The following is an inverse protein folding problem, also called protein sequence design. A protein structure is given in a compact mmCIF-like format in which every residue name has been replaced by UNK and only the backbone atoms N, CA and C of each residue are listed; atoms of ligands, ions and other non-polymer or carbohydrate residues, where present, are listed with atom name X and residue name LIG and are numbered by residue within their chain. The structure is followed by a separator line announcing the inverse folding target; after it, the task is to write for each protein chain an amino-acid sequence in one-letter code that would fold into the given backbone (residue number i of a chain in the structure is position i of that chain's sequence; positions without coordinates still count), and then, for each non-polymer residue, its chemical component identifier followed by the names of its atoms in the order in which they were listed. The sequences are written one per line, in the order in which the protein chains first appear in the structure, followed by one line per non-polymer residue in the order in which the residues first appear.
data_IF_488801228762
#
_entry.id   IF_488801228762
#
_cell.length_a   1.000
_cell.length_b   1.000
_cell.length_c   1.000
_cell.angle_alpha   90.00
_cell.angle_beta   90.00
_cell.angle_gamma   90.00
#
_symmetry.space_group_name_H-M   'P 1'
#
loop_
_entity.id
_entity.type
_entity.pdbx_description
1 polymer ?
#
# COMPACT_ATOMS: atom_id res chain seq x y z
N UNK A 1 4.35 2.02 26.42
CA UNK A 1 3.97 2.23 25.29
C UNK A 1 4.20 0.80 24.83
N UNK A 2 2.71 0.60 24.02
CA UNK A 2 3.12 -0.74 23.25
C UNK A 2 4.15 -0.55 21.87
N UNK A 3 4.95 -1.51 21.52
CA UNK A 3 5.61 -1.59 19.96
C UNK A 3 4.57 -2.31 19.43
N UNK A 4 3.60 -1.65 18.43
CA UNK A 4 2.54 -1.69 17.81
C UNK A 4 3.56 -2.54 16.49
N UNK A 5 4.96 -2.43 16.06
CA UNK A 5 5.26 -3.45 14.97
C UNK A 5 5.91 -4.59 15.77
N UNK A 6 6.06 -4.93 16.71
CA UNK A 6 6.75 -6.02 17.15
C UNK A 6 5.49 -7.03 17.49
N UNK A 7 4.73 -6.76 18.00
CA UNK A 7 3.18 -6.93 18.25
C UNK A 7 2.85 -7.52 17.17
N UNK A 8 2.71 -6.78 16.32
CA UNK A 8 1.90 -7.37 14.83
C UNK A 8 2.69 -8.75 14.33
N UNK A 9 3.83 -8.40 14.78
CA UNK A 9 4.62 -9.28 14.29
C UNK A 9 4.40 -10.34 14.23
N UNK A 10 4.98 -10.11 15.74
CA UNK A 10 4.57 -11.86 16.64
C UNK A 10 3.13 -12.70 16.55
N UNK A 11 1.88 -11.93 16.35
CA UNK A 11 0.64 -12.18 16.41
C UNK A 11 0.69 -12.68 14.75
N UNK A 12 0.76 -11.88 13.75
CA UNK A 12 0.71 -12.75 12.48
C UNK A 12 1.21 -13.77 12.50
N UNK A 13 2.84 -13.92 13.20
CA UNK A 13 3.45 -15.22 13.34
C UNK A 13 3.00 -16.36 13.86
N UNK A 14 1.80 -16.43 14.90
CA UNK A 14 1.63 -16.93 15.94
C UNK A 14 -0.37 -17.49 14.71
N UNK A 15 -0.82 -16.38 14.17
CA UNK A 15 -1.65 -17.01 13.17
C UNK A 15 -0.71 -17.71 12.38
N UNK A 16 0.12 -17.61 11.79
CA UNK A 16 1.16 -18.09 10.67
C UNK A 16 1.21 -19.91 10.97
N UNK A 17 1.97 -19.97 12.64
CA UNK A 17 1.95 -21.38 12.96
C UNK A 17 0.85 -22.22 13.25
N UNK A 18 -0.16 -21.27 13.54
CA UNK A 18 -1.76 -22.21 13.64
C UNK A 18 -2.38 -22.77 12.90
N UNK A 19 -1.99 -21.96 11.30
CA UNK A 19 -2.41 -22.28 10.10
C UNK A 19 -2.03 -23.35 9.68
N UNK A 20 -2.96 -24.51 8.69
CA UNK A 20 -2.19 -25.30 7.83
C UNK A 20 -1.89 -24.70 6.41
N UNK A 21 -1.06 -25.12 6.12
CA UNK A 21 -0.32 -25.06 5.09
C UNK A 21 -0.50 -24.81 3.85
N UNK A 22 -2.13 -25.56 3.49
CA UNK A 22 -2.83 -25.20 2.31
C UNK A 22 -3.95 -24.53 2.52
N UNK A 23 -3.84 -23.74 4.02
CA UNK A 23 -5.00 -23.04 4.28
C UNK A 23 -5.07 -21.66 3.00
N UNK A 24 -6.39 -21.61 2.14
CA UNK A 24 -7.05 -20.53 1.22
C UNK A 24 -6.46 -19.18 1.82
N UNK A 25 -6.59 -18.47 0.72
CA UNK A 25 -6.58 -16.99 1.18
C UNK A 25 -7.59 -16.26 1.63
N UNK A 26 -8.58 -16.86 1.65
CA UNK A 26 -10.29 -16.74 2.69
C UNK A 26 -9.70 -16.83 4.23
N UNK A 27 -9.63 -18.24 4.47
CA UNK A 27 -9.02 -18.63 5.95
C UNK A 27 -8.19 -17.94 6.22
N UNK A 28 -7.04 -17.39 5.69
CA UNK A 28 -5.69 -16.70 5.94
C UNK A 28 -6.08 -15.19 6.65
N UNK A 29 -7.18 -14.51 5.42
CA UNK A 29 -7.42 -13.45 6.00
C UNK A 29 -8.62 -13.34 6.99
N UNK A 30 -9.79 -14.43 7.47
CA UNK A 30 -10.17 -14.54 8.62
C UNK A 30 -9.93 -14.62 9.97
N UNK A 31 -9.03 -15.44 9.88
CA UNK A 31 -7.65 -15.75 10.96
C UNK A 31 -7.01 -14.89 11.54
N UNK A 32 -6.30 -14.10 10.61
CA UNK A 32 -6.00 -12.85 10.89
C UNK A 32 -7.17 -11.56 11.69
N UNK A 33 -8.11 -12.04 10.97
CA UNK A 33 -8.74 -11.21 11.36
C UNK A 33 -9.36 -11.26 12.96
N UNK A 34 -9.59 -12.66 13.39
CA UNK A 34 -10.24 -13.18 14.28
C UNK A 34 -8.84 -13.28 15.21
N UNK A 35 -7.62 -13.17 15.45
CA UNK A 35 -6.90 -12.70 16.06
C UNK A 35 -6.10 -11.51 16.40
N UNK A 36 -6.69 -10.48 15.71
CA UNK A 36 -6.44 -9.00 16.08
C UNK A 36 -6.82 -8.72 17.22
N UNK A 37 -5.68 -8.55 18.12
CA UNK A 37 -5.28 -7.38 19.54
C UNK A 37 -6.70 -6.43 19.91
N UNK A 38 -7.48 -6.33 20.34
CA UNK A 38 -8.22 -5.31 20.23
C UNK A 38 -7.24 -3.43 20.47
N UNK A 39 -6.31 -3.62 21.32
CA UNK A 39 -5.98 -2.50 21.03
C UNK A 39 -4.92 -2.13 19.60
N UNK A 40 -5.31 -2.89 18.87
CA UNK A 40 -4.70 -2.33 17.50
C UNK A 40 -5.90 -1.70 16.47
N UNK A 41 -7.81 -2.03 17.28
CA UNK A 41 -8.70 -1.70 16.43
C UNK A 41 -9.15 -0.21 17.90
N UNK A 42 -7.94 -0.03 18.88
CA UNK A 42 -8.66 1.25 19.73
C UNK A 42 -7.83 2.44 18.96
N UNK A 43 -6.40 2.42 17.86
CA UNK A 43 -6.04 3.68 17.95
C UNK A 43 -5.67 3.38 15.80
N UNK A 44 -5.90 4.50 15.66
CA UNK A 44 -5.53 4.98 14.08
C UNK A 44 -4.51 4.28 13.98
N UNK A 45 -2.87 4.31 14.64
CA UNK A 45 -1.95 4.45 14.47
C UNK A 45 -1.52 2.65 14.18
N UNK A 46 -2.44 2.15 15.47
CA UNK A 46 -2.57 0.94 15.81
C UNK A 46 -3.10 -0.19 14.24
N UNK A 47 -4.67 0.73 13.52
CA UNK A 47 -5.37 0.39 12.98
C UNK A 47 -4.41 0.31 11.54
N UNK A 48 -3.50 0.80 11.55
CA UNK A 48 -2.84 1.03 10.25
C UNK A 48 -1.67 0.03 10.46
N UNK A 49 -0.95 0.00 11.44
CA UNK A 49 -0.09 -1.14 11.72
C UNK A 49 -0.05 -1.92 11.27
N UNK A 50 -1.45 -2.17 11.97
CA UNK A 50 -1.89 -4.11 11.59
C UNK A 50 -2.51 -4.18 9.91
N UNK A 51 -2.53 -3.13 9.67
CA UNK A 51 -3.29 -3.39 8.01
C UNK A 51 -1.81 -3.50 7.17
N UNK A 52 -0.80 -2.75 7.67
CA UNK A 52 0.21 -3.41 6.41
C UNK A 52 0.83 -4.23 6.96
N UNK A 53 1.01 -5.01 8.48
CA UNK A 53 1.63 -6.24 8.27
C UNK A 53 0.98 -6.99 8.08
N UNK A 54 -0.71 -7.80 8.31
CA UNK A 54 -1.55 -8.22 7.12
C UNK A 54 -1.42 -8.64 5.90
N UNK A 55 -1.33 -7.23 5.60
CA UNK A 55 -1.35 -6.95 3.74
C UNK A 55 0.30 -7.95 3.57
N UNK A 56 0.82 -7.58 3.71
CA UNK A 56 1.97 -8.29 3.62
C UNK A 56 2.58 -9.54 4.21
N UNK A 57 1.73 -10.31 5.11
CA UNK A 57 1.57 -11.16 4.95
C UNK A 57 0.57 -12.24 3.62
N UNK A 58 -0.33 -11.64 3.29
CA UNK A 58 -1.08 -12.02 2.95
C UNK A 58 -0.51 -12.08 1.62
N UNK A 59 0.27 -11.17 1.06
CA UNK A 59 1.02 -10.92 0.20
C UNK A 59 1.25 -12.32 -0.31
N UNK A 60 2.28 -12.79 0.46
CA UNK A 60 3.16 -14.64 0.49
C UNK A 60 1.97 -15.53 -0.19
N UNK A 61 0.64 -15.24 0.19
CA UNK A 61 -0.37 -16.65 0.04
C UNK A 61 -1.11 -15.60 -1.27
N UNK A 62 -0.64 -14.92 -1.73
CA UNK A 62 -1.91 -14.67 -3.50
C UNK A 62 -2.52 -13.48 -3.36
N UNK A 63 -2.37 -12.92 -1.98
CA UNK A 63 -3.16 -11.42 -2.22
C UNK A 63 -2.20 -10.58 -3.47
N UNK A 64 -3.28 -9.85 -4.36
CA UNK A 64 -2.51 -9.45 -5.08
C UNK A 64 -1.19 -7.74 -4.49
N UNK A 65 -0.29 -7.30 -4.81
CA UNK A 65 0.34 -6.09 -3.94
C UNK A 65 -0.70 -4.92 -4.48
N UNK A 66 -0.32 -4.41 -3.68
CA UNK A 66 -1.37 -3.16 -3.66
C UNK A 66 -0.69 -2.09 -4.85
N UNK A 67 -1.63 -2.31 -6.10
CA UNK A 67 -0.49 -1.24 -7.31
C UNK A 67 -0.15 -0.21 -5.97
N UNK A 68 1.58 0.39 -6.49
CA UNK A 68 2.26 0.63 -6.48
C UNK A 68 1.11 2.20 -6.57
N UNK A 69 1.14 3.35 -6.07
CA UNK A 69 0.58 4.46 -6.73
C UNK A 69 1.37 4.99 -7.37
N UNK A 70 0.68 5.04 -8.87
CA UNK A 70 1.67 5.49 -10.11
C UNK A 70 2.69 6.45 -9.77
N UNK A 71 3.97 6.67 -9.46
CA UNK A 71 4.37 8.00 -9.21
C UNK A 71 4.00 9.01 -10.38
N UNK A 72 3.27 8.80 -11.34
CA UNK A 72 2.65 9.69 -12.49
C UNK A 72 1.57 10.92 -11.70
N UNK A 73 1.36 10.46 -10.85
CA UNK A 73 -0.03 11.65 -10.33
C UNK A 73 0.41 13.19 -9.36
N UNK A 74 2.15 13.13 -9.43
CA UNK A 74 2.96 13.77 -8.33
C UNK A 74 3.26 14.71 -9.89
N UNK A 75 2.79 14.98 -10.53
CA UNK A 75 3.33 16.43 -11.48
C UNK A 75 2.72 17.72 -10.32
N UNK A 76 4.11 18.14 -10.03
CA UNK A 76 3.72 19.65 -8.69
C UNK A 76 3.05 20.69 -10.01
N UNK A 77 2.60 21.33 -9.55
CA UNK A 77 1.70 22.65 -10.24
C UNK A 77 3.15 23.18 -11.15
N UNK A 78 4.36 23.27 -10.93
CA UNK A 78 5.31 23.84 -11.77
C UNK A 78 5.69 23.28 -12.73
N UNK A 79 5.57 21.58 -12.64
CA UNK A 79 5.65 20.39 -13.64
C UNK A 79 4.87 20.80 -14.36
N UNK A 80 3.57 21.13 -14.26
CA UNK A 80 2.29 21.23 -15.10
C UNK A 80 2.74 22.63 -16.23
N UNK A 81 3.18 23.55 -15.73
CA UNK A 81 3.44 24.93 -16.00
C UNK A 81 4.79 24.72 -16.68
N UNK A 82 5.87 23.91 -16.43
CA UNK A 82 6.73 23.90 -17.34
C UNK A 82 6.53 23.30 -18.83
N UNK A 83 5.54 21.66 -18.72
CA UNK A 83 5.02 21.23 -19.72
C UNK A 83 4.49 22.13 -20.77
N UNK A 84 3.45 23.09 -20.02
CA UNK A 84 2.74 23.53 -21.05
C UNK A 84 3.47 24.72 -21.50
N UNK A 85 4.50 25.36 -20.99
CA UNK A 85 5.53 25.90 -21.84
C UNK A 85 6.21 26.09 -22.84
N UNK A 86 6.62 23.96 -22.60
CA UNK A 86 7.48 23.65 -24.04
C UNK A 86 6.68 23.50 -24.61
N UNK A 87 5.21 23.11 -24.71
CA UNK A 87 4.32 22.65 -25.76
C UNK A 87 3.77 24.13 -26.65
N UNK A 88 3.88 25.06 -26.43
CA UNK A 88 3.65 26.19 -26.85
C UNK A 88 4.73 26.88 -27.27
N UNK A 89 5.98 26.52 -27.31
CA UNK A 89 7.74 27.11 -28.01
C UNK A 89 7.60 26.00 -29.41
N UNK A 90 7.07 24.72 -28.90
CA UNK A 90 7.30 23.94 -30.39
C UNK A 90 6.25 24.27 -31.56
N UNK A 91 5.58 24.96 -30.99
CA UNK A 91 4.09 25.40 -32.01
C UNK A 91 4.25 26.84 -32.94
N UNK A 92 4.92 27.65 -31.90
CA UNK A 92 5.55 28.89 -32.75
C UNK A 92 6.77 28.99 -33.87
N UNK A 93 7.45 27.57 -33.95
CA UNK A 93 8.68 27.32 -35.07
C UNK A 93 8.02 27.03 -36.70
N UNK A 94 6.62 26.52 -36.40
CA UNK A 94 6.06 26.34 -37.77
C UNK A 94 5.43 27.19 -38.54
N UNK A 95 5.26 28.42 -38.29
CA UNK A 95 4.80 29.26 -39.06
C UNK A 95 5.53 30.44 -39.16
N UNK A 96 6.34 29.97 -40.30
CA UNK A 96 7.14 31.06 -41.27
C UNK A 96 8.12 30.15 -42.49
N UNK A 97 7.08 29.96 -43.29
CA UNK A 97 7.32 30.04 -45.25
C UNK A 97 6.32 30.04 -45.82
N UNK A 98 5.96 31.71 -46.31
CA UNK A 98 5.55 31.87 -47.60
C UNK A 98 6.67 32.26 -48.69
#
# INVERSE_FOLDING_TARGET
MIDWQKTASSVIGEVHRNLPADADLATRKKALRAARPWEFASTSWGKKVWAKHSRKYLEKFGLPPLKAKAVEDHMSPLERLMAKSKAESHNAIGVSKS
#
